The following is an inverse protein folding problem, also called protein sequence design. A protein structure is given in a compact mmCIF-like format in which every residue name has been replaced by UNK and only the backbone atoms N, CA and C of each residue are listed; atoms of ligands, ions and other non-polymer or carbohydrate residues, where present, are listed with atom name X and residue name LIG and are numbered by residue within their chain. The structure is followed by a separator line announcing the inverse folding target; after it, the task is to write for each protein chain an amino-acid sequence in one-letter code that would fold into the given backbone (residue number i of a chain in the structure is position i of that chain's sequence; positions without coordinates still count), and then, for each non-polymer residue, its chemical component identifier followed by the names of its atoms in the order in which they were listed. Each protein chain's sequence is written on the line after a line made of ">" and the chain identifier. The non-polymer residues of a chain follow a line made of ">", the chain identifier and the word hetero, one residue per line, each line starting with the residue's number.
data_IF_605511604929
#
_entry.id   IF_605511604929
#
_cell.length_a   1.000
_cell.length_b   1.000
_cell.length_c   1.000
_cell.angle_alpha   90.00
_cell.angle_beta   90.00
_cell.angle_gamma   90.00
#
_symmetry.space_group_name_H-M   'P 1'
#
loop_
_entity.id
_entity.type
_entity.pdbx_description
1 polymer ?
#
# COMPACT_ATOMS: atom_id res chain seq x y z
N UNK A 1 -1.02 17.57 3.80
CA UNK A 1 -0.10 16.61 2.50
C UNK A 1 1.42 17.25 2.82
N UNK A 2 1.70 18.39 2.62
CA UNK A 2 2.76 19.29 2.58
C UNK A 2 3.56 18.63 4.21
N UNK A 3 2.92 18.82 5.16
CA UNK A 3 3.34 18.33 6.51
C UNK A 3 3.63 17.05 6.67
N UNK A 4 3.48 16.42 5.65
CA UNK A 4 3.24 14.32 5.85
C UNK A 4 4.48 13.94 5.20
N UNK A 5 4.63 14.34 3.99
CA UNK A 5 5.66 14.31 2.44
C UNK A 5 6.61 14.86 2.39
N UNK A 6 5.97 16.06 2.88
CA UNK A 6 7.23 17.20 2.83
C UNK A 6 7.33 18.18 1.45
N UNK A 7 6.72 17.84 0.29
CA UNK A 7 5.96 18.33 -0.52
C UNK A 7 4.66 17.98 -1.14
N UNK A 8 4.00 18.81 -1.80
CA UNK A 8 2.75 18.17 -2.23
C UNK A 8 2.76 17.65 -3.63
N UNK A 9 2.45 16.15 -3.95
CA UNK A 9 3.04 15.87 -5.25
C UNK A 9 2.45 16.84 -6.66
N UNK A 10 3.36 16.46 -7.41
CA UNK A 10 2.70 17.52 -8.68
C UNK A 10 1.33 17.39 -9.17
N UNK A 11 1.07 15.65 -9.16
CA UNK A 11 -0.23 15.11 -9.46
C UNK A 11 -1.42 15.97 -8.56
N UNK A 12 -1.26 15.81 -7.38
CA UNK A 12 -2.32 16.81 -6.56
C UNK A 12 -2.39 17.96 -7.04
N UNK A 13 -1.48 19.04 -7.15
CA UNK A 13 -1.25 20.25 -7.72
C UNK A 13 -1.85 20.30 -9.27
N UNK A 14 -1.74 19.65 -10.03
CA UNK A 14 -2.13 19.45 -11.78
C UNK A 14 -3.77 19.33 -11.32
N UNK A 15 -4.15 18.32 -10.57
CA UNK A 15 -5.34 17.49 -10.44
C UNK A 15 -6.35 18.31 -9.81
N UNK A 16 -6.02 19.80 -8.45
CA UNK A 16 -6.54 20.93 -8.32
C UNK A 16 -7.30 21.78 -8.90
N UNK A 17 -5.63 22.02 -10.34
CA UNK A 17 -6.17 22.77 -11.63
C UNK A 17 -7.28 22.75 -12.08
N UNK A 18 -6.91 21.39 -12.43
CA UNK A 18 -7.99 21.05 -13.71
C UNK A 18 -9.09 20.53 -13.04
N UNK A 19 -9.45 20.20 -11.84
CA UNK A 19 -11.18 19.62 -11.56
C UNK A 19 -11.17 19.62 -9.77
N UNK A 20 -10.97 21.03 -9.51
CA UNK A 20 -11.36 21.28 -7.66
C UNK A 20 -12.39 19.98 -6.72
N UNK A 21 -13.17 19.50 -7.77
CA UNK A 21 -14.45 18.60 -6.76
C UNK A 21 -13.79 17.57 -6.70
N UNK A 22 -13.61 16.72 -7.92
CA UNK A 22 -12.31 15.79 -7.94
C UNK A 22 -11.62 15.62 -6.86
N UNK A 23 -10.29 16.80 -6.75
CA UNK A 23 -9.34 17.07 -6.39
C UNK A 23 -9.58 17.08 -4.33
N UNK A 24 -10.52 17.77 -4.25
CA UNK A 24 -11.37 17.88 -2.69
C UNK A 24 -12.54 16.06 -2.61
N UNK A 25 -12.86 15.71 -3.34
CA UNK A 25 -13.14 14.48 -3.03
C UNK A 25 -12.07 13.84 -2.95
N UNK A 26 -11.41 13.61 -3.60
CA UNK A 26 -10.19 12.61 -3.13
C UNK A 26 -9.26 13.18 -1.85
N UNK A 27 -9.39 14.32 -1.42
CA UNK A 27 -8.52 14.07 -0.20
C UNK A 27 -9.02 14.42 0.92
N UNK A 28 -11.01 14.29 0.58
CA UNK A 28 -11.82 13.98 1.72
C UNK A 28 -11.95 12.56 1.86
N UNK A 29 -12.03 11.96 1.18
CA UNK A 29 -11.98 10.15 0.97
C UNK A 29 -10.46 9.59 1.40
N UNK A 30 -9.61 9.89 1.22
CA UNK A 30 -8.29 10.22 2.58
C UNK A 30 -8.47 10.25 3.60
N UNK A 31 -9.22 11.47 3.94
CA UNK A 31 -9.43 12.19 5.60
C UNK A 31 -10.58 10.80 6.49
N UNK A 32 -11.15 10.60 5.02
CA UNK A 32 -12.02 9.74 5.98
C UNK A 32 -11.75 8.44 6.30
N UNK A 33 -10.94 7.75 4.91
CA UNK A 33 -10.07 6.35 5.72
C UNK A 33 -9.13 6.33 6.65
N UNK A 34 -8.73 7.36 6.72
CA UNK A 34 -7.80 7.50 8.04
C UNK A 34 -8.33 8.13 9.29
N UNK A 35 -9.54 8.57 9.34
CA UNK A 35 -10.18 8.60 10.77
C UNK A 35 -10.72 7.81 11.56
N UNK A 36 -10.53 6.59 11.54
CA UNK A 36 -10.92 5.70 12.13
C UNK A 36 -9.61 5.53 13.16
N UNK A 37 -10.40 5.24 15.14
CA UNK A 37 -9.48 5.16 15.93
C UNK A 37 -8.70 3.81 16.50
N UNK A 38 -9.59 2.71 15.70
CA UNK A 38 -9.51 1.50 16.25
C UNK A 38 -8.04 0.68 15.46
N UNK A 39 -7.88 1.34 14.71
CA UNK A 39 -6.40 0.63 14.05
C UNK A 39 -5.38 1.71 14.31
N UNK A 40 -4.54 1.68 15.11
CA UNK A 40 -3.14 2.64 15.48
C UNK A 40 -2.77 3.13 14.26
N UNK A 41 -2.31 4.93 13.88
CA UNK A 41 -1.32 5.21 12.75
C UNK A 41 -0.37 4.36 12.09
N UNK A 42 0.09 3.71 13.09
CA UNK A 42 1.70 3.01 12.79
C UNK A 42 0.99 2.05 11.74
N UNK A 43 -0.27 0.55 11.87
CA UNK A 43 -0.36 0.24 11.27
C UNK A 43 -1.33 0.47 10.01
N UNK A 44 -1.68 1.58 9.70
CA UNK A 44 -2.42 1.99 9.05
C UNK A 44 -1.34 2.71 7.70
N UNK A 45 -0.14 2.67 8.20
CA UNK A 45 1.13 3.36 7.25
C UNK A 45 1.33 1.88 6.96
N UNK A 46 1.85 1.08 7.70
CA UNK A 46 2.08 -0.42 7.36
C UNK A 46 1.50 -0.98 6.02
N UNK A 47 0.09 -0.76 6.32
CA UNK A 47 -0.80 -1.50 5.78
C UNK A 47 -0.68 -1.01 4.26
N UNK A 48 -1.02 0.39 4.24
CA UNK A 48 -1.02 1.46 2.94
C UNK A 48 0.69 0.90 2.22
N UNK A 49 1.60 0.76 2.68
CA UNK A 49 3.19 -0.03 2.08
C UNK A 49 2.26 -1.43 1.83
N UNK A 50 2.31 -1.87 2.52
CA UNK A 50 1.87 -3.55 1.56
C UNK A 50 0.73 -3.30 0.77
N UNK A 51 0.08 -2.81 0.53
CA UNK A 51 -0.73 -2.56 -0.54
C UNK A 51 0.13 -2.00 -2.02
N UNK A 52 0.80 -0.92 -1.74
CA UNK A 52 1.32 -0.12 -2.37
C UNK A 52 2.41 -1.09 -3.10
N UNK A 53 3.00 -2.08 -1.92
CA UNK A 53 4.02 -3.19 -2.67
C UNK A 53 3.15 -4.31 -3.51
N UNK A 54 2.53 -5.15 -2.80
CA UNK A 54 1.74 -5.50 -3.85
C UNK A 54 1.38 -4.99 -4.89
N UNK A 55 0.59 -3.90 -5.11
CA UNK A 55 0.33 -3.87 -6.73
C UNK A 55 1.31 -3.17 -7.42
N UNK A 56 2.89 -3.15 -6.86
CA UNK A 56 4.18 -3.12 -7.38
C UNK A 56 4.04 -1.39 -7.81
N UNK A 57 3.40 -0.75 -7.31
CA UNK A 57 3.00 0.79 -7.26
C UNK A 57 4.33 1.34 -6.62
N UNK A 58 5.58 1.90 -7.54
CA UNK A 58 7.23 2.52 -6.96
C UNK A 58 6.80 3.50 -6.27
N UNK A 59 5.86 4.19 -6.66
CA UNK A 59 5.22 5.74 -6.35
C UNK A 59 5.13 5.23 -4.71
N UNK A 60 4.08 5.08 -4.58
CA UNK A 60 3.31 4.35 -2.96
C UNK A 60 4.23 3.88 -2.17
N UNK A 61 4.87 2.98 -2.82
CA UNK A 61 6.24 2.39 -1.64
C UNK A 61 7.02 2.97 -1.55
N UNK A 62 7.58 4.30 -2.31
CA UNK A 62 8.09 5.06 -1.91
C UNK A 62 7.87 6.50 -0.66
N UNK A 63 6.80 6.86 -1.32
CA UNK A 63 5.84 7.79 -0.32
C UNK A 63 5.68 6.73 1.11
N UNK A 64 5.12 5.94 1.21
CA UNK A 64 4.82 5.30 2.46
C UNK A 64 5.81 4.74 3.39
N UNK A 65 6.72 4.60 2.67
CA UNK A 65 8.32 3.62 3.36
C UNK A 65 8.66 5.44 4.18
N UNK A 66 8.77 6.59 3.50
CA UNK A 66 8.95 7.69 3.60
C UNK A 66 8.46 8.32 4.88
N UNK A 67 7.42 8.31 4.52
CA UNK A 67 5.83 8.40 5.48
C UNK A 67 6.59 7.08 6.93
N UNK A 68 6.46 6.72 6.88
CA UNK A 68 6.99 5.31 8.12
C UNK A 68 7.94 5.79 8.97
N UNK A 69 9.95 6.33 7.89
CA UNK A 69 10.92 6.98 8.09
C UNK A 69 9.95 7.59 9.36
N UNK A 70 9.73 8.75 8.58
CA UNK A 70 9.26 10.23 9.91
C UNK A 70 8.55 9.84 10.97
N UNK A 71 7.55 8.75 10.39
CA UNK A 71 6.58 8.48 12.15
C UNK A 71 7.64 7.97 12.84
N UNK A 72 8.66 7.52 13.10
CA UNK A 72 9.40 6.79 14.03
C UNK A 72 9.19 5.05 14.05
N UNK A 73 8.85 4.74 12.87
CA UNK A 73 8.28 3.04 12.00
C UNK A 73 9.81 3.10 11.88
N UNK A 74 9.89 1.60 12.69
CA UNK A 74 11.75 0.88 12.56
C UNK A 74 11.63 0.27 11.25
N UNK A 75 13.03 0.12 10.96
CA UNK A 75 13.73 -0.67 9.68
C UNK A 75 13.12 -1.82 9.30
N UNK A 76 13.08 -2.59 10.71
CA UNK A 76 12.74 -3.62 10.90
C UNK A 76 11.07 -3.96 10.75
N UNK A 77 10.08 -2.98 11.48
CA UNK A 77 8.77 -3.37 10.98
C UNK A 77 8.50 -2.77 9.35
N UNK A 78 8.80 -2.51 8.54
CA UNK A 78 9.25 -1.91 7.34
C UNK A 78 9.87 -2.98 6.42
N UNK A 79 10.81 -3.64 6.77
CA UNK A 79 11.53 -5.02 5.97
C UNK A 79 10.15 -6.32 6.23
N UNK A 80 10.03 -6.48 7.78
CA UNK A 80 8.95 -7.39 7.81
C UNK A 80 7.35 -6.99 7.32
N UNK A 81 6.54 -5.79 7.28
CA UNK A 81 6.08 -5.41 6.15
C UNK A 81 6.13 -5.98 4.88
N UNK A 82 7.21 -5.51 4.06
CA UNK A 82 7.75 -6.09 2.53
C UNK A 82 7.67 -7.67 2.62
N UNK A 83 8.43 -8.06 3.10
CA UNK A 83 8.31 -9.74 3.67
C UNK A 83 7.19 -10.12 3.36
N UNK A 84 6.30 -9.78 4.28
CA UNK A 84 4.33 -10.17 4.82
C UNK A 84 4.33 -10.10 3.17
N UNK A 85 4.20 -8.74 2.56
CA UNK A 85 3.69 -8.39 1.39
C UNK A 85 4.46 -9.51 0.63
N UNK A 86 5.71 -9.89 0.25
CA UNK A 86 6.29 -10.80 -1.18
C UNK A 86 5.53 -12.35 -0.38
N UNK A 87 5.21 -12.93 0.41
CA UNK A 87 4.82 -14.13 1.42
C UNK A 87 3.12 -14.14 1.07
N UNK A 88 2.25 -12.89 1.16
CA UNK A 88 1.09 -12.90 0.56
C UNK A 88 0.82 -12.72 -0.76
N UNK A 89 1.45 -11.84 -1.60
CA UNK A 89 1.70 -12.01 -3.10
C UNK A 89 1.81 -13.23 -3.59
N UNK A 90 2.82 -13.86 -2.74
CA UNK A 90 3.37 -15.70 -3.60
C UNK A 90 2.06 -16.64 -3.42
N UNK A 91 1.48 -16.45 -2.21
CA UNK A 91 0.51 -17.48 -1.84
C UNK A 91 -0.61 -17.24 -2.76
N UNK A 92 -0.76 -16.42 -3.36
CA UNK A 92 -2.08 -16.43 -4.33
C UNK A 92 -1.48 -17.01 -5.94
N UNK A 93 -0.40 -16.90 -5.91
CA UNK A 93 0.05 -17.30 -7.22
C UNK A 93 -0.13 -19.25 -6.95
N UNK A 94 0.19 -19.58 -5.94
CA UNK A 94 0.06 -21.24 -5.47
C UNK A 94 -1.73 -21.39 -5.68
N UNK A 95 -1.97 -20.30 -4.79
CA UNK A 95 -4.00 -20.66 -5.07
C UNK A 95 -4.50 -20.57 -6.11
N UNK A 96 -3.99 -19.98 -7.02
CA UNK A 96 -4.50 -19.50 -8.58
C UNK A 96 -4.24 -20.84 -9.23
N UNK A 97 -3.22 -21.77 -9.13
CA UNK A 97 -2.52 -22.11 -9.53
C UNK A 97 -3.29 -24.05 -9.29
N UNK A 98 -4.22 -23.97 -8.69
CA UNK A 98 -4.82 -25.09 -7.98
C UNK A 98 -5.40 -26.37 -8.86
N UNK A 99 -5.51 -26.14 -9.67
CA UNK A 99 -6.00 -26.92 -11.38
C UNK A 99 -4.92 -27.69 -11.84
N UNK A 100 -3.83 -27.23 -11.89
CA UNK A 100 -2.44 -26.83 -12.93
C UNK A 100 -1.83 -28.05 -11.72
N UNK A 101 -1.66 -27.70 -10.45
CA UNK A 101 -0.80 -28.92 -9.36
C UNK A 101 -2.23 -29.92 -9.13
N UNK A 102 -3.30 -29.92 -9.14
CA UNK A 102 -3.89 -30.91 -9.14
C UNK A 102 -4.23 -32.10 -10.43
N UNK A 103 -3.69 -31.71 -11.81
CA UNK A 103 -3.23 -32.02 -12.99
C UNK A 103 -1.85 -32.72 -12.67
N UNK A 104 -1.24 -32.46 -12.54
CA UNK A 104 0.03 -32.97 -12.19
C UNK A 104 0.50 -33.94 -11.17
N UNK A 105 -0.75 -33.68 -9.86
CA UNK A 105 -0.80 -34.65 -9.00
C UNK A 105 -1.67 -36.03 -9.58
N UNK A 106 -2.43 -35.86 -10.56
CA UNK A 106 -3.02 -37.16 -10.71
C UNK A 106 -2.64 -37.51 -12.11
N UNK A 107 -1.34 -36.87 -12.70
CA UNK A 107 -0.64 -37.61 -13.55
C UNK A 107 0.74 -38.37 -13.26
N UNK A 108 1.03 -38.55 -12.22
CA UNK A 108 1.67 -39.27 -10.75
C UNK A 108 1.29 -40.58 -10.92
N UNK A 109 -0.12 -40.64 -10.87
CA UNK A 109 -0.56 -41.99 -10.32
C UNK A 109 -1.09 -43.12 -11.53
#
# INVERSE_FOLDING_TARGET
>A
MTQEIGQVPDLMKHLSELNKDMFFEHVSNKQFAYSGENIPPKYKILMSLAIGAALGNENCIKTYTLLALRKGITKDEILETIQLTRYVKGTSVIAAAQDAIAMVYNAEK
#
